data_IF_067653460581
#
_entry.id   IF_067653460581
#
_cell.length_a   1.000
_cell.length_b   1.000
_cell.length_c   1.000
_cell.angle_alpha   90.00
_cell.angle_beta   90.00
_cell.angle_gamma   90.00
#
_symmetry.space_group_name_H-M   'P 1'
#
loop_
_entity.id
_entity.type
_entity.pdbx_description
1 polymer ?
#
# COMPACT_ATOMS: atom_id res chain seq x y z
N UNK A 1 12.78 -4.48 -34.08
CA UNK A 1 12.84 -5.72 -33.93
C UNK A 1 13.97 -6.69 -33.15
N UNK A 2 12.70 -6.35 -31.90
CA UNK A 2 13.36 -7.17 -30.61
C UNK A 2 13.56 -8.18 -30.40
N UNK A 3 14.12 -8.96 -29.19
CA UNK A 3 14.61 -10.06 -29.60
C UNK A 3 12.87 -11.23 -29.44
N UNK A 4 12.04 -10.45 -29.31
CA UNK A 4 10.48 -11.20 -28.78
C UNK A 4 10.27 -11.20 -30.29
N UNK A 5 10.27 -10.01 -30.89
CA UNK A 5 9.92 -10.66 -32.44
C UNK A 5 10.80 -11.43 -33.41
N UNK A 6 12.08 -11.74 -33.27
CA UNK A 6 13.03 -12.53 -33.67
C UNK A 6 12.73 -14.01 -33.63
N UNK A 7 12.31 -14.19 -31.95
CA UNK A 7 11.68 -15.35 -31.60
C UNK A 7 10.11 -15.76 -32.74
N UNK A 8 9.39 -14.69 -32.41
CA UNK A 8 8.22 -15.33 -32.90
C UNK A 8 8.42 -15.33 -34.48
N UNK A 9 9.03 -14.64 -35.33
CA UNK A 9 9.20 -15.19 -36.62
C UNK A 9 9.95 -16.51 -36.56
N UNK A 10 10.81 -16.97 -35.73
CA UNK A 10 11.47 -18.26 -35.57
C UNK A 10 10.35 -19.34 -35.49
N UNK A 11 9.35 -19.14 -34.63
CA UNK A 11 8.08 -19.97 -34.48
C UNK A 11 7.53 -20.01 -35.66
N UNK A 12 6.63 -19.00 -36.45
CA UNK A 12 6.55 -18.80 -37.56
C UNK A 12 6.55 -19.81 -38.64
N UNK A 13 7.64 -19.55 -38.44
CA UNK A 13 9.00 -20.53 -39.95
C UNK A 13 8.68 -21.74 -39.42
N UNK A 14 9.08 -22.46 -38.09
CA UNK A 14 8.66 -23.76 -37.41
C UNK A 14 7.42 -24.03 -37.90
N UNK A 15 6.36 -22.83 -37.37
CA UNK A 15 5.13 -23.37 -37.98
C UNK A 15 4.57 -24.17 -39.32
N UNK A 16 5.17 -23.40 -40.18
CA UNK A 16 5.61 -23.49 -41.70
C UNK A 16 6.18 -24.90 -42.32
N UNK A 17 7.39 -25.09 -41.77
CA UNK A 17 8.17 -25.96 -41.96
C UNK A 17 7.72 -27.72 -41.52
N UNK A 18 7.04 -27.42 -40.36
CA UNK A 18 6.83 -28.69 -39.35
C UNK A 18 5.35 -29.27 -40.21
N UNK A 19 4.52 -28.25 -40.34
CA UNK A 19 3.28 -28.65 -41.22
C UNK A 19 2.48 -28.35 -39.89
N UNK A 20 2.34 -27.78 -38.99
CA UNK A 20 1.59 -27.82 -37.78
C UNK A 20 0.02 -27.47 -38.15
N UNK A 21 -0.93 -27.52 -37.11
CA UNK A 21 -1.99 -26.96 -37.35
C UNK A 21 -1.56 -26.46 -35.76
N UNK A 22 -2.25 -24.61 -35.83
CA UNK A 22 -2.45 -23.58 -34.83
C UNK A 22 -3.69 -23.68 -34.63
N UNK A 23 -3.71 -23.68 -33.41
CA UNK A 23 -5.09 -22.88 -32.73
C UNK A 23 -5.22 -21.65 -31.80
N UNK A 24 -5.44 -20.60 -32.57
CA UNK A 24 -5.14 -19.30 -32.11
C UNK A 24 -5.91 -19.43 -30.34
N UNK A 25 -5.30 -19.58 -29.52
CA UNK A 25 -6.03 -19.52 -27.92
C UNK A 25 -5.17 -20.15 -26.48
N UNK A 26 -5.17 -19.49 -25.86
CA UNK A 26 -4.79 -20.13 -24.51
C UNK A 26 -5.57 -21.58 -24.22
N UNK A 27 -4.85 -22.56 -23.74
CA UNK A 27 -4.87 -24.02 -22.89
C UNK A 27 -5.42 -23.38 -21.98
N UNK A 28 -6.26 -23.96 -21.30
CA UNK A 28 -7.18 -24.07 -19.94
C UNK A 28 -6.52 -25.10 -19.37
N UNK A 29 -5.39 -24.59 -18.30
CA UNK A 29 -4.38 -26.16 -17.96
C UNK A 29 -5.03 -26.63 -16.31
N UNK A 30 -6.53 -26.84 -16.39
CA UNK A 30 -6.76 -27.25 -14.71
C UNK A 30 -6.87 -28.80 -14.33
N UNK A 31 -6.03 -29.11 -13.84
CA UNK A 31 -5.71 -30.77 -13.22
C UNK A 31 -5.02 -31.42 -14.42
N UNK A 32 -4.49 -30.57 -15.04
CA UNK A 32 -3.16 -31.14 -16.05
C UNK A 32 -1.63 -30.87 -16.01
N UNK A 33 -0.55 -31.87 -15.56
CA UNK A 33 0.90 -31.74 -15.58
C UNK A 33 1.17 -30.45 -16.77
N UNK A 34 1.94 -29.65 -16.45
CA UNK A 34 2.69 -28.53 -17.24
C UNK A 34 4.67 -29.09 -17.09
N UNK A 35 5.04 -28.80 -18.18
CA UNK A 35 6.05 -28.53 -18.46
C UNK A 35 6.64 -27.43 -19.04
N UNK A 36 6.85 -26.80 -18.21
CA UNK A 36 7.70 -25.37 -18.81
C UNK A 36 9.15 -25.63 -19.24
N UNK A 37 9.75 -24.98 -20.39
CA UNK A 37 10.67 -25.06 -20.85
C UNK A 37 11.66 -23.78 -20.95
N UNK A 38 12.50 -24.18 -20.45
CA UNK A 38 13.45 -23.04 -20.17
C UNK A 38 13.41 -21.48 -21.50
N UNK A 39 13.73 -20.61 -20.69
CA UNK A 39 14.00 -19.34 -21.72
C UNK A 39 14.93 -19.21 -22.30
N UNK A 40 15.87 -20.18 -22.38
CA UNK A 40 17.29 -20.27 -22.83
C UNK A 40 17.38 -21.26 -24.10
N UNK A 41 16.27 -21.78 -24.02
CA UNK A 41 15.52 -22.90 -25.28
C UNK A 41 15.13 -22.06 -26.36
N UNK A 42 15.76 -23.00 -27.53
CA UNK A 42 15.35 -22.17 -28.39
C UNK A 42 14.22 -22.30 -28.64
N UNK A 43 12.92 -21.91 -29.46
CA UNK A 43 12.08 -22.10 -29.96
C UNK A 43 11.54 -23.29 -31.51
N UNK A 44 12.41 -23.29 -32.07
CA UNK A 44 12.93 -23.93 -32.89
C UNK A 44 12.88 -25.44 -32.23
N UNK A 45 14.43 -25.95 -31.10
CA UNK A 45 14.15 -26.94 -30.49
C UNK A 45 13.06 -27.09 -29.73
N UNK A 46 12.18 -26.53 -29.41
CA UNK A 46 10.82 -26.69 -28.75
C UNK A 46 9.92 -27.21 -29.82
N UNK A 47 9.71 -26.68 -30.86
CA UNK A 47 8.83 -27.80 -31.99
C UNK A 47 9.39 -28.69 -32.42
N UNK A 48 10.55 -28.76 -32.82
CA UNK A 48 11.41 -29.68 -33.38
C UNK A 48 10.79 -30.74 -32.54
N UNK A 49 10.89 -30.98 -30.82
CA UNK A 49 10.62 -32.44 -30.25
C UNK A 49 8.90 -32.30 -30.06
N UNK A 50 7.68 -31.04 -30.25
CA UNK A 50 6.47 -31.77 -30.64
C UNK A 50 6.67 -32.10 -31.91
N UNK A 51 7.36 -32.19 -33.05
CA UNK A 51 7.23 -32.87 -34.31
C UNK A 51 7.39 -34.23 -34.03
N UNK A 52 8.87 -34.28 -33.76
CA UNK A 52 9.56 -36.19 -33.34
C UNK A 52 8.65 -36.84 -32.49
N UNK A 53 7.58 -36.04 -31.52
CA UNK A 53 6.65 -36.94 -30.78
C UNK A 53 5.28 -36.85 -31.28
N UNK A 54 4.95 -37.01 -32.73
CA UNK A 54 3.95 -36.93 -33.39
C UNK A 54 2.73 -35.68 -33.24
N UNK A 55 3.26 -34.93 -32.34
CA UNK A 55 2.48 -33.46 -32.25
C UNK A 55 2.00 -32.93 -33.60
N UNK A 56 0.55 -32.83 -34.03
CA UNK A 56 -0.09 -32.10 -35.08
C UNK A 56 -0.24 -31.01 -34.43
N UNK A 57 -0.81 -30.39 -33.45
CA UNK A 57 -1.57 -29.42 -33.15
C UNK A 57 -0.82 -28.26 -31.88
N UNK A 58 -0.45 -27.61 -32.65
CA UNK A 58 -0.59 -26.30 -31.40
C UNK A 58 -1.09 -25.16 -30.60
N UNK A 59 -1.27 -25.19 -29.51
CA UNK A 59 -2.14 -23.59 -29.16
C UNK A 59 -1.22 -22.52 -29.25
N UNK A 60 -1.33 -21.37 -29.35
CA UNK A 60 -0.78 -20.20 -29.38
C UNK A 60 -1.35 -18.99 -29.18
N UNK A 61 -0.61 -18.06 -28.16
CA UNK A 61 -0.94 -17.03 -28.15
C UNK A 61 -0.53 -15.98 -28.03
N UNK A 62 -0.22 -14.79 -28.69
CA UNK A 62 0.21 -13.76 -28.29
C UNK A 62 -0.12 -12.50 -28.20
N UNK A 63 0.09 -11.71 -27.10
CA UNK A 63 -0.60 -10.76 -26.57
C UNK A 63 0.39 -9.38 -27.44
N UNK A 64 -0.44 -7.89 -27.61
CA UNK A 64 0.79 -6.81 -27.71
C UNK A 64 0.21 -5.67 -26.82
N UNK A 65 1.26 -5.00 -26.17
CA UNK A 65 0.56 -3.70 -25.71
C UNK A 65 -0.36 -2.52 -26.18
N UNK A 66 -1.26 -2.64 -25.61
CA UNK A 66 -2.18 -1.63 -25.82
C UNK A 66 -2.82 -1.06 -24.57
N UNK A 67 -3.42 0.16 -24.46
CA UNK A 67 -4.09 1.45 -23.77
C UNK A 67 -4.40 0.80 -22.46
N UNK A 68 -4.64 -0.69 -22.30
CA UNK A 68 -5.01 -0.91 -20.87
C UNK A 68 -3.89 -1.62 -20.37
N UNK A 69 -2.54 -1.29 -20.42
CA UNK A 69 -1.47 -1.68 -20.15
C UNK A 69 -0.73 -0.56 -19.52
N UNK A 70 -1.12 0.54 -20.05
CA UNK A 70 -0.66 1.98 -19.68
C UNK A 70 -1.33 2.12 -17.66
N UNK A 71 -0.33 2.94 -17.30
CA UNK A 71 -0.85 3.47 -16.00
C UNK A 71 -1.77 4.09 -16.16
N UNK A 72 -3.11 4.11 -15.15
CA UNK A 72 -4.64 5.29 -15.05
C UNK A 72 -3.81 6.31 -13.93
N UNK A 73 -3.43 7.05 -14.98
CA UNK A 73 -3.20 8.43 -14.00
C UNK A 73 -4.15 9.28 -13.67
N UNK A 74 -4.77 9.00 -12.40
CA UNK A 74 -5.93 9.79 -11.59
C UNK A 74 -5.25 11.19 -11.01
N UNK A 75 -6.38 12.37 -11.47
CA UNK A 75 -6.01 13.71 -11.04
C UNK A 75 -5.35 14.43 -10.16
N UNK A 76 -5.38 13.39 -8.79
CA UNK A 76 -5.57 13.79 -7.48
C UNK A 76 -4.28 13.06 -6.83
N UNK A 77 -3.30 12.33 -7.21
CA UNK A 77 -1.86 11.95 -6.95
C UNK A 77 -1.27 12.91 -7.26
N UNK A 78 -0.49 13.13 -5.63
CA UNK A 78 1.41 13.68 -5.40
C UNK A 78 2.10 12.43 -5.50
N UNK A 79 3.04 12.03 -6.21
CA UNK A 79 3.74 11.22 -6.68
C UNK A 79 3.57 11.22 -7.97
N UNK A 80 3.02 11.55 -8.82
CA UNK A 80 2.60 11.35 -10.09
C UNK A 80 3.87 11.58 -11.37
N UNK A 81 4.77 11.66 -10.79
CA UNK A 81 5.93 12.20 -12.42
C UNK A 81 6.79 10.98 -12.45
N UNK A 82 6.55 9.42 -11.31
CA UNK A 82 7.06 8.02 -11.84
C UNK A 82 6.10 7.74 -13.02
N UNK A 83 4.74 7.67 -12.45
CA UNK A 83 3.34 7.45 -13.78
C UNK A 83 3.89 8.08 -14.88
N UNK A 84 3.71 9.57 -14.88
CA UNK A 84 3.94 10.35 -16.30
C UNK A 84 5.11 9.80 -17.21
N UNK A 85 6.21 9.30 -16.36
CA UNK A 85 7.01 9.10 -17.48
C UNK A 85 7.02 7.22 -18.10
N UNK A 86 6.50 6.73 -17.05
CA UNK A 86 5.88 4.92 -17.45
C UNK A 86 4.77 5.26 -18.33
N UNK A 87 4.13 6.11 -18.29
CA UNK A 87 2.98 6.57 -19.68
C UNK A 87 3.65 6.60 -20.89
N UNK A 88 4.31 7.52 -20.46
CA UNK A 88 5.23 8.21 -22.01
C UNK A 88 6.07 6.96 -22.79
N UNK A 89 6.61 6.14 -21.92
CA UNK A 89 7.33 4.80 -21.97
C UNK A 89 6.85 3.81 -22.47
N UNK A 90 5.15 3.43 -21.91
CA UNK A 90 4.46 2.93 -22.65
C UNK A 90 3.62 3.08 -23.79
N UNK A 91 3.99 4.31 -24.21
CA UNK A 91 2.73 4.75 -25.07
C UNK A 91 3.73 5.07 -26.12
N UNK A 92 5.13 4.84 -26.26
CA UNK A 92 6.11 4.46 -27.60
C UNK A 92 5.96 3.03 -27.74
N UNK A 93 5.51 2.19 -27.27
CA UNK A 93 5.12 0.79 -27.52
C UNK A 93 3.83 0.28 -28.11
N UNK A 94 3.29 0.67 -27.66
CA UNK A 94 1.99 0.61 -28.30
C UNK A 94 1.64 0.13 -29.52
N UNK A 95 1.02 -1.21 -29.35
CA UNK A 95 1.12 -2.40 -30.72
C UNK A 95 1.99 -2.93 -31.04
N UNK A 96 3.18 -2.98 -30.00
CA UNK A 96 4.52 -4.08 -29.98
C UNK A 96 4.09 -5.14 -28.97
N UNK A 97 4.65 -6.25 -29.55
CA UNK A 97 4.86 -7.61 -29.31
C UNK A 97 5.23 -7.67 -28.12
N UNK A 98 4.12 -7.99 -26.94
CA UNK A 98 4.78 -8.63 -25.66
C UNK A 98 5.34 -9.85 -24.65
N UNK A 99 4.15 -10.06 -25.39
CA UNK A 99 4.25 -12.03 -25.18
C UNK A 99 3.67 -13.01 -25.83
N UNK A 100 4.54 -14.00 -25.91
CA UNK A 100 4.37 -14.81 -26.95
C UNK A 100 4.12 -16.66 -26.07
N UNK A 101 3.21 -17.29 -26.29
CA UNK A 101 2.99 -18.65 -25.52
C UNK A 101 2.83 -19.38 -26.89
N UNK A 102 3.44 -20.38 -26.83
CA UNK A 102 3.12 -21.78 -27.94
C UNK A 102 2.62 -23.16 -26.65
N UNK A 103 1.99 -23.65 -26.74
CA UNK A 103 1.70 -24.93 -26.04
C UNK A 103 1.59 -26.32 -27.29
N UNK A 104 2.19 -27.50 -26.65
CA UNK A 104 1.20 -28.65 -27.12
C UNK A 104 1.07 -29.57 -25.66
N UNK A 105 0.35 -30.88 -26.39
CA UNK A 105 -0.18 -31.60 -25.33
C UNK A 105 0.81 -33.36 -26.19
N UNK A 106 1.56 -33.83 -25.07
CA UNK A 106 1.67 -35.12 -25.51
C UNK A 106 1.77 -35.76 -24.37
N UNK A 107 1.24 -37.61 -24.33
CA UNK A 107 1.39 -37.83 -22.95
C UNK A 107 0.61 -37.89 -21.92
N UNK A 108 0.07 -37.19 -22.05
CA UNK A 108 -0.90 -36.72 -21.15
C UNK A 108 -0.01 -35.11 -20.36
N UNK A 109 0.50 -34.50 -20.75
CA UNK A 109 1.18 -33.41 -20.30
C UNK A 109 1.50 -32.43 -20.97
N UNK A 110 1.50 -31.08 -20.76
CA UNK A 110 1.19 -30.04 -21.72
C UNK A 110 2.75 -29.48 -21.50
N UNK A 111 3.25 -28.75 -22.44
CA UNK A 111 4.57 -28.78 -22.81
C UNK A 111 4.34 -27.20 -22.90
N UNK A 112 5.29 -26.19 -22.64
CA UNK A 112 4.64 -24.66 -23.03
C UNK A 112 6.36 -23.99 -23.15
N UNK A 113 6.12 -23.39 -24.08
CA UNK A 113 7.65 -22.46 -24.08
C UNK A 113 6.81 -20.66 -24.78
N UNK A 114 7.25 -19.89 -23.84
CA UNK A 114 7.12 -18.66 -23.54
C UNK A 114 7.71 -17.72 -23.35
N UNK A 115 7.66 -16.59 -24.32
CA UNK A 115 8.83 -15.35 -24.22
C UNK A 115 7.86 -13.87 -23.59
N UNK A 116 8.87 -12.87 -22.74
CA UNK A 116 8.22 -11.75 -22.90
C UNK A 116 9.02 -11.06 -23.26
N UNK A 117 8.75 -9.70 -24.07
CA UNK A 117 9.53 -8.93 -24.19
C UNK A 117 10.44 -8.07 -23.47
N UNK A 118 11.47 -8.51 -22.99
CA UNK A 118 12.98 -7.60 -22.46
C UNK A 118 12.23 -6.31 -21.67
N UNK A 119 11.69 -5.39 -22.88
CA UNK A 119 11.41 -3.93 -21.90
C UNK A 119 10.29 -4.06 -21.58
N UNK A 120 9.78 -5.18 -21.86
CA UNK A 120 8.14 -5.13 -21.10
C UNK A 120 8.25 -5.16 -19.73
N UNK A 121 8.92 -6.54 -19.28
CA UNK A 121 9.65 -6.64 -18.07
C UNK A 121 9.95 -5.63 -17.40
N UNK A 122 11.14 -5.43 -18.10
CA UNK A 122 11.31 -3.59 -17.07
C UNK A 122 10.51 -2.72 -17.16
N UNK A 123 9.57 -2.86 -17.61
CA UNK A 123 8.47 -1.83 -17.93
C UNK A 123 7.33 -2.48 -16.36
N UNK A 124 6.97 -3.39 -16.29
CA UNK A 124 5.70 -4.09 -15.28
C UNK A 124 6.70 -3.79 -14.40
N UNK A 125 8.18 -4.09 -13.70
CA UNK A 125 9.24 -4.44 -12.57
C UNK A 125 9.20 -2.10 -12.49
N UNK A 126 8.79 -1.48 -13.16
CA UNK A 126 9.62 -0.15 -13.12
C UNK A 126 8.13 0.68 -12.47
N UNK A 127 7.19 0.29 -12.90
CA UNK A 127 5.43 0.41 -12.41
C UNK A 127 5.34 -0.44 -11.57
N UNK A 128 5.99 -1.23 -10.61
CA UNK A 128 5.41 -1.82 -9.37
C UNK A 128 6.44 -0.96 -8.51
N UNK A 129 7.57 -0.67 -8.94
CA UNK A 129 7.93 -0.14 -7.71
C UNK A 129 7.58 1.58 -7.82
N UNK A 130 6.77 1.82 -8.98
CA UNK A 130 6.46 3.65 -8.36
C UNK A 130 5.18 2.93 -7.68
N UNK A 131 4.37 2.13 -7.96
CA UNK A 131 3.22 2.24 -7.42
C UNK A 131 3.62 1.83 -5.93
N UNK A 132 4.75 1.15 -5.60
CA UNK A 132 4.73 0.97 -4.06
C UNK A 132 5.48 2.13 -3.43
N UNK A 133 5.89 3.02 -3.91
CA UNK A 133 6.26 4.25 -3.35
C UNK A 133 5.47 5.59 -3.34
N UNK A 134 4.32 5.37 -4.15
CA UNK A 134 2.96 6.11 -3.77
C UNK A 134 2.42 5.56 -2.90
N UNK A 135 2.01 4.71 -2.78
CA UNK A 135 1.64 3.72 -1.23
C UNK A 135 2.15 4.16 -0.12
N UNK A 136 3.25 4.11 -0.06
CA UNK A 136 4.26 4.49 1.06
C UNK A 136 4.24 6.30 1.35
N UNK A 137 4.10 6.57 0.27
CA UNK A 137 3.96 8.22 0.87
C UNK A 137 2.29 8.76 0.90
N UNK A 138 1.56 7.71 0.82
CA UNK A 138 -0.12 7.81 1.35
C UNK A 138 0.09 7.83 2.56
N UNK A 139 0.80 6.64 2.74
CA UNK A 139 0.32 5.97 4.03
C UNK A 139 1.16 6.96 4.81
N UNK A 140 2.33 7.34 4.63
CA UNK A 140 2.68 8.75 5.22
C UNK A 140 2.23 10.02 5.48
N UNK A 141 1.39 10.11 4.51
CA UNK A 141 1.03 11.72 4.67
C UNK A 141 -0.18 11.58 5.46
N UNK A 142 -0.95 9.85 5.33
CA UNK A 142 -2.21 9.60 6.32
C UNK A 142 -1.59 9.50 7.70
N UNK A 143 -0.75 9.12 7.93
CA UNK A 143 -0.13 8.56 9.28
C UNK A 143 0.34 10.37 9.78
N UNK A 144 0.82 11.24 8.95
CA UNK A 144 1.34 12.83 9.78
C UNK A 144 -0.01 13.42 9.82
N UNK A 145 -1.39 13.08 8.80
CA UNK A 145 -2.60 13.48 8.82
C UNK A 145 -2.83 13.45 10.74
N UNK A 146 -2.91 12.43 10.79
CA UNK A 146 -3.33 11.44 11.68
C UNK A 146 -2.82 12.13 12.77
N UNK A 147 -1.33 12.11 13.16
CA UNK A 147 -0.49 12.85 13.79
C UNK A 147 -1.22 14.45 14.16
N UNK A 148 -0.68 14.78 13.25
CA UNK A 148 -1.47 16.47 13.29
C UNK A 148 -2.78 16.64 13.72
N UNK A 149 -4.19 16.02 13.42
CA UNK A 149 -4.67 16.18 14.22
C UNK A 149 -5.93 15.41 15.61
N UNK A 150 -4.86 14.50 15.60
CA UNK A 150 -4.83 13.61 17.02
C UNK A 150 -4.12 14.74 18.22
N UNK A 151 -2.81 15.45 17.54
CA UNK A 151 -2.05 16.96 18.59
C UNK A 151 -3.43 17.56 19.11
N UNK A 152 -4.25 18.24 17.91
CA UNK A 152 -5.27 19.10 18.14
C UNK A 152 -6.21 18.30 19.03
N UNK A 153 -6.48 17.39 18.98
CA UNK A 153 -7.92 16.56 19.76
C UNK A 153 -6.93 16.54 21.16
N UNK A 154 -5.61 16.45 21.67
CA UNK A 154 -5.05 16.29 22.72
C UNK A 154 -5.68 17.49 23.45
N UNK A 155 -4.99 18.39 22.76
CA UNK A 155 -5.05 19.59 23.60
C UNK A 155 -6.49 20.81 23.93
N UNK A 156 -7.66 19.70 23.13
CA UNK A 156 -9.11 20.15 23.38
C UNK A 156 -9.45 19.83 24.78
N UNK A 157 -9.77 21.11 25.43
CA UNK A 157 -10.59 20.90 26.71
C UNK A 157 -11.31 20.07 27.29
N UNK A 158 -12.49 19.51 26.49
CA UNK A 158 -13.37 18.77 26.43
C UNK A 158 -12.77 17.36 26.20
N UNK A 159 -11.74 17.49 25.40
CA UNK A 159 -10.99 16.01 25.50
C UNK A 159 -9.84 15.45 26.96
N UNK A 160 -9.39 16.57 26.92
CA UNK A 160 -8.38 16.66 28.39
C UNK A 160 -9.62 15.98 29.83
N UNK A 161 -10.79 16.45 29.62
CA UNK A 161 -11.94 16.36 30.90
C UNK A 161 -12.97 14.80 30.21
N UNK A 162 -12.72 14.30 29.10
CA UNK A 162 -12.95 13.14 28.99
C UNK A 162 -12.49 11.83 29.92
N UNK A 163 -13.43 10.67 30.31
CA UNK A 163 -12.99 9.71 31.02
C UNK A 163 -12.87 8.35 30.47
N UNK A 164 -13.58 8.49 29.66
CA UNK A 164 -14.08 6.86 28.53
C UNK A 164 -13.39 7.16 27.25
N UNK A 165 -13.16 5.78 27.03
CA UNK A 165 -12.43 5.79 25.20
C UNK A 165 -14.04 6.96 24.43
N UNK A 166 -15.49 5.89 24.76
CA UNK A 166 -16.21 6.20 24.06
C UNK A 166 -16.19 8.18 23.96
N UNK A 167 -16.08 8.44 25.41
CA UNK A 167 -16.20 10.51 25.07
C UNK A 167 -15.08 10.85 24.53
N UNK A 168 -14.21 9.96 24.24
CA UNK A 168 -12.61 10.86 24.05
C UNK A 168 -12.96 10.44 22.56
N UNK A 169 -13.50 9.52 21.89
CA UNK A 169 -13.77 8.87 20.63
C UNK A 169 -15.51 10.36 19.74
N UNK A 170 -15.82 10.05 20.73
CA UNK A 170 -16.92 11.40 20.58
C UNK A 170 -16.32 12.78 20.08
N UNK A 171 -15.39 13.02 20.89
CA UNK A 171 -14.66 14.78 20.61
C UNK A 171 -14.31 14.40 19.70
N UNK A 172 -13.44 13.43 19.48
CA UNK A 172 -12.82 13.19 17.73
C UNK A 172 -13.66 13.40 17.04
N UNK A 173 -14.43 12.42 16.65
CA UNK A 173 -15.93 12.85 16.03
C UNK A 173 -16.29 13.94 15.58
N UNK A 174 -16.66 15.17 16.76
CA UNK A 174 -16.97 15.86 17.19
C UNK A 174 -16.32 17.03 16.21
N UNK A 175 -14.55 17.09 16.99
CA UNK A 175 -13.70 18.00 16.06
C UNK A 175 -13.40 17.95 14.57
N UNK A 176 -13.55 16.55 13.97
CA UNK A 176 -13.37 16.06 12.55
C UNK A 176 -14.42 15.24 12.20
N UNK A 177 -15.59 16.10 11.92
CA UNK A 177 -16.96 15.51 11.61
C UNK A 177 -16.40 15.27 9.80
N UNK A 178 -15.81 15.44 9.15
CA UNK A 178 -15.64 15.33 7.49
C UNK A 178 -14.94 13.76 7.57
N UNK A 179 -14.19 13.27 8.65
CA UNK A 179 -13.59 11.57 7.88
C UNK A 179 -14.61 11.01 8.43
N UNK A 180 -16.24 10.98 9.30
CA UNK A 180 -16.84 10.36 8.62
C UNK A 180 -17.67 10.40 7.39
N UNK A 181 -17.43 10.88 6.76
CA UNK A 181 -17.81 11.00 5.21
C UNK A 181 -17.02 10.52 4.74
N UNK A 182 -16.16 10.15 4.54
CA UNK A 182 -14.80 9.87 3.95
C UNK A 182 -15.01 7.96 3.48
N UNK A 183 -15.82 7.20 4.74
CA UNK A 183 -15.74 6.19 5.24
C UNK A 183 -17.24 5.77 4.21
N UNK A 184 -17.04 5.55 3.46
CA UNK A 184 -17.73 4.26 2.01
C UNK A 184 -17.64 3.17 2.54
N UNK A 185 -16.19 2.80 2.65
CA UNK A 185 -15.79 1.40 3.07
C UNK A 185 -16.20 0.90 4.80
N UNK A 186 -16.67 2.05 5.34
CA UNK A 186 -17.29 0.81 6.41
C UNK A 186 -16.36 0.59 7.46
N UNK A 187 -15.20 1.46 8.02
CA UNK A 187 -13.96 1.55 8.87
C UNK A 187 -14.09 2.24 9.98
N UNK A 188 -14.92 2.17 10.73
CA UNK A 188 -15.30 2.76 12.00
C UNK A 188 -14.03 2.82 13.40
N UNK A 189 -12.84 2.63 12.75
CA UNK A 189 -11.45 2.58 13.43
C UNK A 189 -10.49 3.99 13.45
N UNK A 190 -11.03 4.67 12.66
CA UNK A 190 -10.14 5.89 12.57
C UNK A 190 -10.36 7.08 13.12
N UNK A 191 -11.67 6.90 13.58
CA UNK A 191 -11.89 7.97 15.48
C UNK A 191 -11.07 7.26 16.46
N UNK A 192 -11.27 6.10 16.61
CA UNK A 192 -11.00 5.17 17.87
C UNK A 192 -9.14 4.98 17.68
N UNK A 193 -8.62 5.15 16.71
CA UNK A 193 -7.15 4.87 16.34
C UNK A 193 -7.04 6.80 16.46
N UNK A 194 -7.28 7.83 16.28
CA UNK A 194 -7.13 9.11 16.74
C UNK A 194 -7.56 9.38 18.13
N UNK A 195 -7.73 9.14 18.82
CA UNK A 195 -8.67 9.24 20.67
C UNK A 195 -7.66 8.53 20.91
N UNK A 196 -7.13 7.70 20.66
CA UNK A 196 -5.88 7.06 21.17
C UNK A 196 -4.53 7.37 20.71
N UNK A 197 -4.41 8.03 19.87
CA UNK A 197 -2.96 8.78 19.48
C UNK A 197 -3.00 9.75 20.56
N UNK A 198 -4.62 10.67 20.68
CA UNK A 198 -4.60 12.06 21.22
C UNK A 198 -4.40 12.06 22.44
N UNK A 199 -4.84 10.82 23.04
CA UNK A 199 -4.61 10.26 24.33
C UNK A 199 -3.14 10.15 25.07
N UNK A 200 -2.40 9.06 24.26
CA UNK A 200 -1.14 9.14 24.44
C UNK A 200 -0.35 10.50 24.49
N UNK A 201 -0.50 11.31 23.12
CA UNK A 201 -0.43 12.78 23.35
C UNK A 201 -0.41 13.28 24.39
N UNK A 202 -1.83 13.52 24.80
CA UNK A 202 -1.96 14.08 26.30
C UNK A 202 -1.28 13.63 27.27
N UNK A 203 -1.38 12.60 27.29
CA UNK A 203 -0.36 11.44 29.45
C UNK A 203 1.01 11.90 28.88
N UNK A 204 1.84 11.78 27.71
CA UNK A 204 3.20 12.05 27.77
C UNK A 204 3.77 13.20 27.46
N UNK A 205 2.91 14.13 27.23
CA UNK A 205 3.38 15.52 26.47
C UNK A 205 2.95 16.85 27.19
N UNK A 206 1.31 16.42 27.00
CA UNK A 206 0.93 17.70 27.81
C UNK A 206 0.70 17.67 29.28
N UNK A 207 -0.19 16.48 29.64
CA UNK A 207 -0.79 16.35 31.38
C UNK A 207 0.85 16.30 32.37
N UNK A 208 2.19 16.53 32.13
CA UNK A 208 3.32 16.41 32.76
C UNK A 208 3.14 18.15 33.09
N UNK A 209 3.21 18.65 32.05
CA UNK A 209 3.58 19.79 31.92
C UNK A 209 2.03 20.83 32.62
N UNK A 210 1.13 20.27 32.55
CA UNK A 210 -0.19 21.08 33.03
C UNK A 210 0.44 20.46 34.76
N UNK A 211 0.53 18.99 35.12
CA UNK A 211 0.77 18.67 36.54
C UNK A 211 2.06 19.79 37.21
N UNK A 212 2.96 19.66 36.20
CA UNK A 212 4.48 20.64 36.67
C UNK A 212 3.65 22.13 37.10
N UNK A 213 2.85 22.77 35.84
CA UNK A 213 2.21 24.36 36.46
C UNK A 213 1.76 24.29 37.98
N UNK A 214 0.42 22.98 38.16
CA UNK A 214 0.12 23.24 39.38
C UNK A 214 0.94 22.49 40.82
N UNK A 215 2.30 21.81 40.30
CA UNK A 215 2.98 21.50 41.40
C UNK A 215 3.41 23.67 41.98
N UNK A 216 3.99 24.01 40.55
CA UNK A 216 4.91 25.33 41.36
C UNK A 216 3.96 26.20 41.32
N UNK A 217 2.28 26.28 41.43
CA UNK A 217 1.54 27.14 41.70
C UNK A 217 1.38 27.14 43.13
N UNK A 218 0.79 25.46 43.04
CA UNK A 218 0.70 25.10 44.75
C UNK A 218 1.81 25.34 46.03
N UNK A 219 3.23 25.00 45.58
CA UNK A 219 4.04 25.39 46.31
C UNK A 219 4.05 26.84 46.52
N UNK A 220 3.67 27.43 45.58
CA UNK A 220 3.55 29.06 45.56
C UNK A 220 3.15 29.35 46.97
N UNK A 221 1.46 29.34 46.86
CA UNK A 221 0.31 29.09 47.91
C UNK A 221 0.62 28.69 48.93
N UNK A 222 1.34 27.76 49.46
CA UNK A 222 1.77 27.18 50.16
C UNK A 222 2.90 28.04 50.87
N UNK A 223 3.73 28.48 49.85
CA UNK A 223 4.82 29.06 51.00
C UNK A 223 4.51 30.95 51.55
N UNK A 224 3.38 31.25 51.02
CA UNK A 224 2.41 32.28 51.73
C UNK A 224 2.21 31.79 52.94
N UNK A 225 2.11 30.28 53.49
CA UNK A 225 1.52 29.65 54.80
C UNK A 225 -0.05 29.14 54.84
N UNK A 226 -0.26 29.32 53.28
CA UNK A 226 -1.88 28.96 52.80
C UNK A 226 -1.53 26.91 53.55
N UNK A 227 -2.56 26.57 54.41
CA UNK A 227 -2.97 25.04 54.05
C UNK A 227 -3.32 24.08 52.47
N UNK A 228 -2.39 23.29 52.92
CA UNK A 228 -2.66 22.33 51.51
C UNK A 228 -4.35 21.89 50.86
N UNK A 229 -5.13 21.89 52.18
CA UNK A 229 -6.22 21.82 51.79
C UNK A 229 -6.80 22.99 50.98
N UNK A 230 -7.11 24.40 51.69
CA UNK A 230 -7.38 25.53 50.98
C UNK A 230 -6.26 25.87 49.72
N UNK A 231 -5.00 25.30 49.53
CA UNK A 231 -4.60 25.33 47.93
C UNK A 231 -5.24 24.52 47.08
N UNK A 232 -5.51 23.26 47.59
CA UNK A 232 -6.26 22.39 46.46
C UNK A 232 -7.59 22.88 46.09
N UNK A 233 -8.54 23.37 47.26
CA UNK A 233 -9.58 24.16 46.93
C UNK A 233 -9.29 25.12 45.72
N UNK A 234 -8.41 26.20 46.18
CA UNK A 234 -8.78 27.38 44.71
C UNK A 234 -7.51 27.15 43.87
N UNK A 235 -7.37 26.05 43.00
CA UNK A 235 -6.66 24.96 42.68
C UNK A 235 -7.72 24.03 41.84
N UNK A 236 -9.18 24.11 42.05
CA UNK A 236 -10.15 23.23 41.91
C UNK A 236 -9.67 21.74 42.31
N UNK A 237 -9.15 21.08 42.57
CA UNK A 237 -8.46 19.84 42.52
C UNK A 237 -8.70 19.30 44.08
N UNK A 238 -8.95 17.53 43.76
CA UNK A 238 -8.85 17.39 45.24
C UNK A 238 -7.54 16.97 45.71
N UNK A 239 -7.59 17.42 47.42
CA UNK A 239 -6.60 17.20 48.20
C UNK A 239 -5.24 16.16 48.03
N UNK A 240 -6.29 15.03 48.05
CA UNK A 240 -5.64 13.53 47.66
C UNK A 240 -4.50 13.44 46.26
N UNK A 241 -5.62 14.60 45.10
CA UNK A 241 -4.65 14.95 43.57
C UNK A 241 -3.67 15.68 43.95
N UNK A 242 -3.95 16.74 44.35
CA UNK A 242 -2.80 17.89 44.98
C UNK A 242 -1.44 17.19 45.67
N UNK A 243 -1.64 15.88 46.62
CA UNK A 243 -0.53 15.38 47.20
C UNK A 243 -0.08 14.76 46.42
N UNK A 244 -0.31 13.79 45.09
CA UNK A 244 0.01 13.04 44.10
C UNK A 244 1.14 13.73 43.63
N UNK A 245 0.62 15.01 42.66
CA UNK A 245 1.04 15.59 41.89
C UNK A 245 2.64 16.00 42.52
N UNK A 246 2.61 17.00 43.70
CA UNK A 246 3.16 17.06 44.29
C UNK A 246 4.69 15.99 45.02
N UNK A 247 4.31 14.83 44.80
CA UNK A 247 4.93 13.72 44.94
C UNK A 247 5.77 13.56 43.74
N UNK A 248 4.92 13.17 42.69
CA UNK A 248 5.24 12.93 41.47
C UNK A 248 6.59 14.27 40.92
N UNK A 249 6.44 15.33 41.25
CA UNK A 249 7.06 16.31 40.85
C UNK A 249 7.95 17.41 42.26
N UNK A 250 8.70 16.99 41.99
CA UNK A 250 9.13 17.22 43.83
C UNK A 250 10.04 18.88 43.45
N UNK A 251 10.20 19.40 44.68
CA UNK A 251 11.12 20.76 44.52
C UNK A 251 12.49 20.29 43.95
N UNK A 252 13.13 20.91 42.82
CA UNK A 252 14.86 21.10 42.06
C UNK A 252 15.56 21.96 43.48
#
# INVERSE_FOLDING_TARGET
>A
MTVLEEDWEEVKDAIGQFSFRVFPSHLEIEGIPVAHWPDASKPQEFLALAQESGVSLLYITEDTFDEGHLPVIEDDHEGRDGLDILYEVGRDHLGDLIFVAVWWVHGGVVHEWSADADWFLDYQESLEVVLESIEEEADVRRDRDVNKQAKEIATDPAFQKARTPDQREYIARKLFPELGSADQDGFDWTFGRLAREAQAIYEVDILPMQEQGVADKARGLMNEGRPRSKTAEELGISDDKLKRILQTHPAA
#
